data_IF_913771718036
#
_entry.id   IF_913771718036
#
_cell.length_a   1.000
_cell.length_b   1.000
_cell.length_c   1.000
_cell.angle_alpha   90.00
_cell.angle_beta   90.00
_cell.angle_gamma   90.00
#
_symmetry.space_group_name_H-M   'P 1'
#
loop_
_entity.id
_entity.type
_entity.pdbx_description
1 polymer ?
#
# COMPACT_ATOMS: atom_id res chain seq x y z
N UNK A 1 2.24 -13.42 -0.44
CA UNK A 1 4.12 -13.36 -0.94
C UNK A 1 3.98 -11.57 -1.34
N UNK A 2 4.71 -10.86 -0.60
CA UNK A 2 4.70 -9.62 -1.60
C UNK A 2 5.28 -9.53 -2.76
N UNK A 3 4.88 -8.12 -3.50
CA UNK A 3 5.48 -8.55 -4.80
C UNK A 3 6.70 -9.55 -5.10
N UNK A 4 6.53 -10.52 -5.26
CA UNK A 4 7.43 -11.80 -5.59
C UNK A 4 8.32 -11.70 -6.54
N UNK A 5 9.35 -12.31 -6.57
CA UNK A 5 10.41 -12.20 -7.74
C UNK A 5 10.39 -13.39 -8.78
N UNK A 6 9.39 -14.68 -8.40
CA UNK A 6 9.13 -15.93 -9.27
C UNK A 6 8.08 -15.67 -10.13
N UNK A 7 8.69 -15.97 -11.07
CA UNK A 7 7.09 -16.27 -12.24
C UNK A 7 6.81 -17.24 -12.12
N UNK A 8 6.78 -18.18 -11.72
CA UNK A 8 5.76 -19.43 -11.31
C UNK A 8 4.84 -18.97 -10.43
N UNK A 9 3.60 -19.51 -10.32
CA UNK A 9 2.40 -19.15 -9.72
C UNK A 9 2.77 -19.52 -7.90
N UNK A 10 2.30 -18.86 -7.08
CA UNK A 10 2.86 -19.51 -5.76
C UNK A 10 1.82 -20.76 -5.14
N UNK A 11 2.36 -21.60 -4.94
CA UNK A 11 1.57 -22.83 -4.06
C UNK A 11 0.04 -22.29 -3.64
N UNK A 12 -0.94 -23.27 -4.05
CA UNK A 12 -2.43 -22.46 -3.43
C UNK A 12 -1.87 -22.92 -1.83
N UNK A 13 -1.94 -24.03 -1.53
CA UNK A 13 -1.49 -24.48 -0.07
C UNK A 13 -0.99 -23.58 0.97
N UNK A 14 0.53 -22.84 0.76
CA UNK A 14 1.17 -21.81 0.97
C UNK A 14 0.56 -20.47 0.52
N UNK A 15 0.01 -20.18 -0.28
CA UNK A 15 -0.97 -18.97 -0.30
C UNK A 15 -2.10 -18.95 1.02
N UNK A 16 -2.94 -19.88 0.87
CA UNK A 16 -3.71 -19.78 2.07
C UNK A 16 -3.14 -19.54 3.54
N UNK A 17 -2.27 -20.52 3.60
CA UNK A 17 -1.36 -20.42 5.27
C UNK A 17 -0.62 -19.06 5.67
N UNK A 18 0.06 -18.42 4.43
CA UNK A 18 0.87 -16.99 4.66
C UNK A 18 -0.16 -15.96 4.61
N UNK A 19 -1.43 -15.58 4.30
CA UNK A 19 -2.33 -14.70 3.94
C UNK A 19 -3.07 -14.46 5.44
N UNK A 20 -2.26 -12.68 5.62
CA UNK A 20 -2.75 -12.27 7.01
C UNK A 20 -3.77 -11.28 7.19
N UNK A 21 -4.53 -10.83 6.00
CA UNK A 21 -5.60 -9.98 5.86
C UNK A 21 -6.64 -9.90 6.83
N UNK A 22 -7.00 -11.57 7.41
CA UNK A 22 -8.35 -11.26 8.30
C UNK A 22 -7.69 -10.93 9.50
N UNK A 23 -6.70 -10.97 9.49
CA UNK A 23 -5.97 -10.09 11.13
C UNK A 23 -5.71 -8.78 10.62
N UNK A 24 -4.80 -8.85 9.46
CA UNK A 24 -4.13 -6.57 9.17
C UNK A 24 -5.31 -6.01 9.10
N UNK A 25 -6.59 -6.67 8.61
CA UNK A 25 -7.57 -5.27 8.22
C UNK A 25 -7.74 -4.31 9.26
N UNK A 26 -7.43 -4.37 10.59
CA UNK A 26 -7.39 -3.22 11.72
C UNK A 26 -6.26 -2.44 11.58
N UNK A 27 -5.14 -2.52 10.76
CA UNK A 27 -4.61 -1.67 10.76
C UNK A 27 -4.56 -0.79 10.11
N UNK A 28 -5.61 -1.06 8.89
CA UNK A 28 -6.63 0.06 7.33
C UNK A 28 -6.04 1.61 8.07
N UNK A 29 -6.73 1.72 9.06
CA UNK A 29 -6.75 3.36 9.76
C UNK A 29 -5.10 3.78 9.43
N UNK A 30 -4.76 3.32 10.59
CA UNK A 30 -3.22 3.45 10.15
C UNK A 30 -2.64 3.48 8.85
N UNK A 31 -2.70 2.59 7.97
CA UNK A 31 -2.18 2.52 6.79
C UNK A 31 -2.31 4.01 5.79
N UNK A 32 -3.95 4.41 5.78
CA UNK A 32 -4.47 5.57 4.86
C UNK A 32 -3.56 6.71 6.04
N UNK A 33 -3.56 7.10 7.32
CA UNK A 33 -2.85 7.82 7.64
C UNK A 33 -0.71 7.58 7.37
N UNK A 34 -0.63 6.49 7.05
CA UNK A 34 1.03 6.54 6.69
C UNK A 34 0.46 6.68 5.03
N UNK A 35 -0.12 6.36 4.47
CA UNK A 35 0.10 6.72 3.13
C UNK A 35 0.14 8.40 2.96
N UNK A 36 -0.69 9.06 3.32
CA UNK A 36 -0.97 10.59 3.37
C UNK A 36 0.00 11.05 3.36
N UNK A 37 0.51 10.64 4.96
CA UNK A 37 1.90 10.88 5.00
C UNK A 37 3.32 11.47 3.87
N UNK A 38 3.23 10.06 3.77
CA UNK A 38 4.15 9.58 2.62
C UNK A 38 4.25 10.15 1.28
N UNK A 39 2.77 10.67 0.87
CA UNK A 39 2.29 11.56 -0.27
C UNK A 39 3.34 12.71 -0.14
N UNK A 40 2.48 13.73 1.00
CA UNK A 40 3.22 14.78 1.44
C UNK A 40 4.78 14.52 1.67
N UNK A 41 5.51 13.85 1.71
CA UNK A 41 6.66 13.36 1.71
C UNK A 41 7.18 13.66 0.29
N UNK A 42 6.59 13.04 -0.59
CA UNK A 42 6.92 12.59 -2.22
C UNK A 42 6.99 13.94 -2.24
N UNK A 43 5.73 14.83 -2.30
CA UNK A 43 5.49 16.11 -2.65
C UNK A 43 6.69 17.34 -2.57
N UNK A 44 7.16 16.90 -1.57
CA UNK A 44 8.40 17.86 -0.39
C UNK A 44 9.01 17.76 -1.18
N UNK A 45 9.74 16.58 -1.62
CA UNK A 45 10.84 15.64 -2.81
C UNK A 45 10.81 16.30 -3.94
N UNK A 46 9.48 16.37 -4.36
CA UNK A 46 9.48 17.05 -5.80
C UNK A 46 9.39 15.86 -6.31
N UNK A 47 9.09 14.66 -6.01
CA UNK A 47 8.92 13.63 -6.75
C UNK A 47 7.47 13.91 -7.49
N UNK A 48 6.51 14.14 -7.09
CA UNK A 48 5.03 13.90 -7.57
C UNK A 48 4.64 15.98 -7.34
N UNK A 49 4.10 15.76 -8.59
CA UNK A 49 3.77 17.21 -8.69
C UNK A 49 2.47 17.39 -7.72
N UNK A 50 2.01 18.76 -7.37
CA UNK A 50 1.05 19.29 -6.57
C UNK A 50 -0.35 18.66 -6.90
N UNK A 51 -1.22 18.31 -8.10
CA UNK A 51 -2.37 17.97 -8.61
C UNK A 51 -2.07 16.63 -8.11
N UNK A 52 -0.85 15.65 -8.75
CA UNK A 52 -0.87 14.03 -8.19
C UNK A 52 -1.14 13.95 -6.71
N UNK A 53 -0.16 14.85 -6.01
CA UNK A 53 -0.90 14.79 -4.48
C UNK A 53 -2.13 15.20 -4.53
N UNK A 54 -3.21 15.65 -4.95
CA UNK A 54 -4.39 16.31 -4.71
C UNK A 54 -5.30 15.33 -4.53
N UNK A 55 -4.93 14.03 -6.33
CA UNK A 55 -5.28 13.50 -6.67
C UNK A 55 -5.58 12.06 -5.68
N UNK A 56 -4.13 11.52 -5.03
CA UNK A 56 -3.47 10.66 -3.98
C UNK A 56 -4.63 10.91 -2.76
N UNK A 57 -4.44 12.19 -2.25
CA UNK A 57 -5.29 12.38 -0.88
C UNK A 57 -6.64 12.20 -0.85
N UNK A 58 -7.52 12.55 -2.34
CA UNK A 58 -8.74 12.13 -2.58
C UNK A 58 -9.19 10.64 -2.77
N UNK A 59 -8.34 10.12 -3.44
CA UNK A 59 -8.19 8.50 -3.30
C UNK A 59 -8.32 7.84 -2.09
N UNK A 60 -7.69 8.79 -0.93
CA UNK A 60 -7.40 7.69 0.59
C UNK A 60 -8.30 8.73 1.77
N UNK A 61 -9.36 9.31 0.84
CA UNK A 61 -10.64 9.55 1.84
C UNK A 61 -11.74 8.68 1.27
#
# INVERSE_FOLDING_TARGET
MWAGRFRQPLDPGFERWQRSFEFDRRLLAYEIAASRAHARTLKNAGIVSADELISILQGLD
#
